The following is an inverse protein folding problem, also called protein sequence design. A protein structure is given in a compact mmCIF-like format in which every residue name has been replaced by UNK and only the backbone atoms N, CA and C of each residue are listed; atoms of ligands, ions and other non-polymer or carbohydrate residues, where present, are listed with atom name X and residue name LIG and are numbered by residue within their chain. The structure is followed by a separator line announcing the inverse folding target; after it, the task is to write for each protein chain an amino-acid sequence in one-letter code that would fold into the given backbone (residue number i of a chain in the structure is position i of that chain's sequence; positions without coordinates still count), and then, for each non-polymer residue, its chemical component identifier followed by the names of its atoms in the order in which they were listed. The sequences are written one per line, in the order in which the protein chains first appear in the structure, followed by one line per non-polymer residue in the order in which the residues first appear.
data_IF_064242811969
#
_entry.id   IF_064242811969
#
_cell.length_a   1.000
_cell.length_b   1.000
_cell.length_c   1.000
_cell.angle_alpha   90.00
_cell.angle_beta   90.00
_cell.angle_gamma   90.00
#
_symmetry.space_group_name_H-M   'P 1'
#
loop_
_entity.id
_entity.type
_entity.pdbx_description
1 polymer ?
#
# COMPACT_ATOMS: atom_id res chain seq x y z
N UNK A 1 22.74 -8.64 -4.35
CA UNK A 1 21.99 -9.32 -5.00
C UNK A 1 21.08 -10.37 -4.41
N UNK A 2 20.12 -10.59 -5.18
CA UNK A 2 19.80 -12.34 -4.13
C UNK A 2 20.35 -13.37 -4.94
N UNK A 3 20.49 -14.32 -3.82
CA UNK A 3 21.65 -15.54 -3.98
C UNK A 3 20.72 -16.48 -5.17
N UNK A 4 19.43 -16.61 -5.54
CA UNK A 4 18.17 -16.84 -6.36
C UNK A 4 16.76 -15.83 -6.84
N UNK A 5 16.28 -16.41 -7.76
CA UNK A 5 14.88 -15.66 -7.91
C UNK A 5 14.22 -17.11 -7.56
N UNK A 6 13.13 -17.19 -6.55
CA UNK A 6 12.56 -18.25 -6.05
C UNK A 6 11.40 -17.66 -4.98
N UNK A 7 10.19 -18.78 -5.23
CA UNK A 7 9.22 -18.28 -4.18
C UNK A 7 9.29 -17.69 -2.83
N UNK A 8 10.61 -18.57 -2.20
CA UNK A 8 11.59 -18.46 -0.92
C UNK A 8 12.12 -17.08 -1.17
N UNK A 9 12.86 -16.97 -1.93
CA UNK A 9 13.62 -15.94 -1.84
C UNK A 9 13.11 -14.57 -2.25
N UNK A 10 11.86 -14.77 -3.02
CA UNK A 10 11.12 -13.47 -2.98
C UNK A 10 10.03 -12.84 -1.80
N UNK A 11 9.40 -13.91 -1.32
CA UNK A 11 8.84 -13.48 0.00
C UNK A 11 9.58 -13.36 1.21
N UNK A 12 11.37 -13.39 1.10
CA UNK A 12 12.05 -12.87 2.05
C UNK A 12 11.82 -11.21 1.96
N UNK A 13 12.38 -10.81 0.20
CA UNK A 13 12.73 -9.93 -0.15
C UNK A 13 10.95 -8.93 -0.09
N UNK A 14 9.97 -9.03 -0.23
CA UNK A 14 8.67 -9.05 0.24
C UNK A 14 8.59 -8.58 1.60
N UNK A 15 8.77 -9.41 2.18
CA UNK A 15 8.60 -8.65 3.73
C UNK A 15 9.59 -8.22 4.11
N UNK A 16 10.80 -8.08 4.03
CA UNK A 16 12.09 -6.94 3.77
C UNK A 16 11.13 -5.55 3.84
N UNK A 17 10.99 -5.54 2.41
CA UNK A 17 10.35 -3.93 2.26
C UNK A 17 9.12 -4.27 3.07
N UNK A 18 8.40 -5.12 3.56
CA UNK A 18 6.57 -4.46 4.70
C UNK A 18 6.66 -4.19 5.55
N UNK A 19 8.36 -4.82 6.62
CA UNK A 19 8.93 -4.44 7.34
C UNK A 19 9.58 -2.74 7.31
N UNK A 20 10.25 -2.82 6.37
CA UNK A 20 10.57 -0.97 6.17
C UNK A 20 9.45 -0.35 6.24
N UNK A 21 8.41 -0.60 5.33
CA UNK A 21 7.68 0.28 5.38
C UNK A 21 6.85 0.94 6.84
N UNK A 22 6.47 -0.35 7.42
CA UNK A 22 5.75 -0.19 8.85
C UNK A 22 6.84 0.17 9.66
N UNK A 23 8.01 0.54 9.64
CA UNK A 23 9.19 1.40 10.59
C UNK A 23 8.94 2.38 10.07
N UNK A 24 9.45 2.86 8.72
CA UNK A 24 9.59 4.27 8.59
C UNK A 24 8.33 4.98 8.61
N UNK A 25 6.71 4.37 8.66
CA UNK A 25 5.73 4.97 9.18
C UNK A 25 5.77 5.72 10.73
N UNK A 26 5.98 4.46 11.74
CA UNK A 26 6.60 4.71 12.89
C UNK A 26 7.39 6.00 13.02
N UNK A 27 8.71 6.00 12.24
CA UNK A 27 9.23 7.08 12.71
C UNK A 27 9.14 7.82 11.71
N UNK A 28 8.01 8.41 10.46
CA UNK A 28 7.41 9.37 10.35
C UNK A 28 6.26 10.00 11.17
N UNK A 29 5.82 9.56 12.20
CA UNK A 29 4.97 9.84 12.81
C UNK A 29 3.35 9.71 12.35
N UNK A 30 3.23 8.32 10.91
CA UNK A 30 2.37 8.29 10.75
C UNK A 30 1.86 6.65 10.48
N UNK A 31 0.56 6.77 10.37
CA UNK A 31 0.03 5.44 10.31
C UNK A 31 0.17 4.47 8.74
N UNK A 32 1.29 3.57 8.46
CA UNK A 32 1.28 2.75 7.72
C UNK A 32 0.43 1.94 6.85
N UNK A 33 -0.83 1.64 7.93
CA UNK A 33 -1.80 1.06 7.85
C UNK A 33 -3.38 1.38 7.28
N UNK A 34 -3.23 2.43 7.26
CA UNK A 34 -4.48 3.06 6.81
C UNK A 34 -4.31 3.77 5.33
N UNK A 35 -5.25 4.39 4.87
CA UNK A 35 -5.48 4.97 3.36
C UNK A 35 -6.55 6.29 3.15
N UNK A 36 -6.86 6.73 4.26
CA UNK A 36 -7.77 7.52 4.20
C UNK A 36 -8.42 8.44 2.94
N UNK A 37 -7.62 9.17 2.23
CA UNK A 37 -7.34 9.82 1.18
C UNK A 37 -7.69 9.15 -0.55
N UNK A 38 -8.03 7.85 -0.25
CA UNK A 38 -8.70 7.15 -0.76
C UNK A 38 -10.39 7.12 -1.44
N UNK A 39 -11.01 7.68 0.00
CA UNK A 39 -12.50 7.36 0.33
C UNK A 39 -13.32 8.55 -0.74
N UNK A 40 -12.57 9.82 -1.02
CA UNK A 40 -13.63 10.57 -1.56
C UNK A 40 -13.16 10.58 -2.89
N UNK A 41 -11.99 9.75 -3.23
CA UNK A 41 -12.22 9.94 -4.82
C UNK A 41 -13.04 8.76 -5.33
N UNK A 42 -13.53 7.66 -4.29
CA UNK A 42 -14.50 6.71 -4.37
C UNK A 42 -15.89 7.46 -4.14
N UNK A 43 -15.97 8.76 -3.75
CA UNK A 43 -17.52 9.37 -3.66
C UNK A 43 -17.50 10.18 -4.67
N UNK A 44 -16.20 10.51 -5.17
CA UNK A 44 -16.63 11.67 -6.57
C UNK A 44 -16.89 10.13 -7.90
N UNK A 45 -16.27 9.84 -7.67
CA UNK A 45 -16.64 8.76 -8.94
C UNK A 45 -17.68 7.95 -8.82
N UNK A 46 -18.45 7.54 -7.62
CA UNK A 46 -19.87 7.43 -7.75
C UNK A 46 -20.91 8.25 -8.07
N UNK A 47 -20.72 9.31 -7.59
CA UNK A 47 -21.26 10.86 -7.78
C UNK A 47 -21.55 10.88 -9.68
N UNK A 48 -20.41 10.62 -10.23
CA UNK A 48 -20.02 10.91 -11.40
C UNK A 48 -21.31 10.10 -12.55
N UNK A 49 -20.55 8.59 -12.47
CA UNK A 49 -21.45 7.13 -12.43
C UNK A 49 -22.75 7.41 -12.48
N UNK A 50 -23.20 8.17 -11.49
CA UNK A 50 -24.74 8.32 -11.14
C UNK A 50 -25.04 9.19 -12.18
N UNK A 51 -24.44 10.37 -12.06
CA UNK A 51 -25.16 11.76 -12.78
C UNK A 51 -25.27 11.59 -14.32
N UNK A 52 -24.49 10.64 -14.99
CA UNK A 52 -24.19 10.02 -16.42
C UNK A 52 -26.07 8.87 -16.57
N UNK A 53 -26.25 8.49 -15.66
CA UNK A 53 -27.01 7.38 -15.60
C UNK A 53 -28.63 8.01 -15.88
#
# INVERSE_FOLDING_TARGET
SLPTVSPYTMGQLIFFYMLMTAYMGELMGINAFDQPAVEEGKKITRRLMIREG
#
